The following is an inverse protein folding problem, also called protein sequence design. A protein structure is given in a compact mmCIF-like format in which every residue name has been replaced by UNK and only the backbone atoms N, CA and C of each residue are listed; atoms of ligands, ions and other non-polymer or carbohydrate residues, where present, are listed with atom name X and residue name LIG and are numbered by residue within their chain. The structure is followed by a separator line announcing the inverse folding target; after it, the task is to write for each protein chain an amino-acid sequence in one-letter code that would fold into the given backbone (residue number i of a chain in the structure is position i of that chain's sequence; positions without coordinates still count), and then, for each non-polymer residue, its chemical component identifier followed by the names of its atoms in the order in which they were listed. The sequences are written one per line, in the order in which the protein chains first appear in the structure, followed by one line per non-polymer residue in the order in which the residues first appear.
data_IF_666668717525
#
_entry.id   IF_666668717525
#
_cell.length_a   1.000
_cell.length_b   1.000
_cell.length_c   1.000
_cell.angle_alpha   90.00
_cell.angle_beta   90.00
_cell.angle_gamma   90.00
#
_symmetry.space_group_name_H-M   'P 1'
#
loop_
_entity.id
_entity.type
_entity.pdbx_description
1 polymer ?
#
# COMPACT_ATOMS: atom_id res chain seq x y z
N UNK A 1 0.56 9.12 7.30
CA UNK A 1 -0.48 9.05 6.25
C UNK A 1 -2.08 8.69 6.65
N UNK A 2 -1.91 8.11 7.87
CA UNK A 2 -3.46 8.05 8.91
C UNK A 2 -4.32 9.04 8.50
N UNK A 3 -3.88 10.82 8.32
CA UNK A 3 -4.53 11.77 7.42
C UNK A 3 -4.68 11.74 6.14
N UNK A 4 -3.32 12.90 5.77
CA UNK A 4 -3.36 12.96 4.67
C UNK A 4 -1.52 13.37 4.82
N UNK A 5 -0.84 12.95 4.00
CA UNK A 5 0.67 13.53 3.27
C UNK A 5 1.40 14.55 4.09
N UNK A 6 0.30 15.62 3.52
CA UNK A 6 1.00 17.19 3.93
C UNK A 6 1.13 17.58 4.96
N UNK A 7 0.27 17.08 5.74
CA UNK A 7 0.32 17.70 7.86
C UNK A 7 2.26 17.64 7.73
N UNK A 8 2.69 16.40 7.31
CA UNK A 8 4.63 16.23 7.43
C UNK A 8 4.75 15.93 8.89
N UNK A 9 3.93 15.24 9.80
CA UNK A 9 3.64 15.08 10.64
C UNK A 9 4.19 13.38 11.43
N UNK A 10 5.57 13.05 12.22
CA UNK A 10 5.71 11.88 12.55
C UNK A 10 6.39 11.84 14.12
N UNK A 11 5.62 10.46 14.52
CA UNK A 11 7.00 10.67 16.20
C UNK A 11 7.21 9.46 16.01
N UNK A 12 8.25 9.14 16.77
CA UNK A 12 8.96 7.95 16.87
C UNK A 12 8.72 7.24 18.93
N UNK A 13 8.76 6.29 19.11
CA UNK A 13 8.82 5.63 20.57
C UNK A 13 9.95 4.85 20.44
N UNK A 14 10.88 5.18 21.28
CA UNK A 14 12.05 4.88 21.28
C UNK A 14 12.56 4.40 22.65
N UNK A 15 13.49 3.85 22.95
CA UNK A 15 14.20 3.47 24.42
C UNK A 15 14.84 4.53 24.78
N UNK A 16 14.78 4.88 25.95
CA UNK A 16 15.34 6.11 26.51
C UNK A 16 16.66 6.76 26.52
N UNK A 17 17.45 5.46 26.26
CA UNK A 17 18.79 5.94 25.92
C UNK A 17 19.58 6.41 24.56
N UNK A 18 18.33 6.33 23.82
CA UNK A 18 18.56 6.53 21.99
C UNK A 18 17.50 8.23 22.16
N UNK A 19 16.69 8.47 22.91
CA UNK A 19 16.31 10.16 22.70
C UNK A 19 17.17 10.85 22.72
N UNK A 20 17.84 11.30 23.63
CA UNK A 20 18.84 12.67 23.39
C UNK A 20 19.57 12.42 22.14
N UNK A 21 20.45 11.52 21.65
CA UNK A 21 20.91 11.23 20.44
C UNK A 21 19.94 11.41 19.28
N UNK A 22 19.04 11.17 19.11
CA UNK A 22 18.17 11.28 18.03
C UNK A 22 17.06 12.94 17.92
N UNK A 23 17.20 13.46 19.32
CA UNK A 23 17.03 14.38 19.25
C UNK A 23 17.97 15.46 18.69
N UNK A 24 19.46 15.15 18.90
CA UNK A 24 20.37 15.86 18.84
C UNK A 24 20.60 15.79 16.90
N UNK A 25 20.55 14.48 16.43
CA UNK A 25 20.36 14.26 15.15
C UNK A 25 19.84 15.15 14.37
N UNK A 26 18.63 14.72 14.78
CA UNK A 26 16.83 15.87 14.13
C UNK A 26 17.25 17.37 14.37
N UNK A 27 17.76 18.05 15.67
CA UNK A 27 17.92 19.28 15.17
C UNK A 27 19.16 19.51 14.00
N UNK A 28 20.30 18.98 13.90
CA UNK A 28 21.43 18.72 13.11
C UNK A 28 20.08 19.06 11.19
N UNK A 29 19.58 18.00 11.17
CA UNK A 29 19.05 17.59 9.66
C UNK A 29 17.83 18.23 9.46
N UNK A 30 16.69 18.33 10.11
CA UNK A 30 15.44 18.83 10.15
C UNK A 30 15.15 20.16 10.79
N UNK A 31 16.22 20.89 11.90
CA UNK A 31 15.62 21.98 12.80
C UNK A 31 14.37 21.32 13.92
N UNK A 32 13.37 22.49 13.52
CA UNK A 32 12.23 22.00 14.21
C UNK A 32 11.17 21.61 13.30
N UNK A 33 10.00 20.70 13.86
CA UNK A 33 8.95 20.52 13.22
C UNK A 33 7.64 21.51 13.20
N UNK A 34 6.80 21.82 12.59
CA UNK A 34 5.99 22.77 12.45
C UNK A 34 4.95 23.08 13.56
N UNK A 35 5.17 24.06 14.91
CA UNK A 35 4.51 23.87 15.88
C UNK A 35 3.28 24.18 15.66
N UNK A 36 2.35 24.74 14.77
CA UNK A 36 1.08 25.19 14.55
C UNK A 36 0.31 23.86 13.96
N UNK A 37 1.31 23.04 13.12
CA UNK A 37 0.48 22.03 12.98
C UNK A 37 0.42 20.62 13.63
N UNK A 38 1.30 20.92 14.44
CA UNK A 38 1.42 20.12 16.00
C UNK A 38 0.10 20.24 16.68
N UNK A 39 -0.31 21.43 16.99
CA UNK A 39 -1.29 22.27 17.92
C UNK A 39 -2.51 22.01 17.34
N UNK A 40 -2.70 21.92 15.84
CA UNK A 40 -3.78 21.40 15.07
C UNK A 40 -3.83 19.93 15.36
N UNK A 41 -3.13 19.12 15.42
CA UNK A 41 -2.90 17.64 15.30
C UNK A 41 -3.51 17.33 16.81
N UNK A 42 -3.04 18.20 17.66
CA UNK A 42 -3.47 17.64 18.75
C UNK A 42 -4.68 18.44 19.43
N UNK A 43 -5.35 19.41 18.94
CA UNK A 43 -7.04 19.75 18.73
C UNK A 43 -7.50 18.96 18.35
N UNK A 44 -7.06 18.44 16.75
CA UNK A 44 -7.61 17.40 16.49
C UNK A 44 -8.02 16.13 16.89
N UNK A 45 -6.86 15.69 17.95
CA UNK A 45 -6.94 14.29 18.90
C UNK A 45 -8.00 14.35 19.45
N UNK A 46 -7.53 15.96 20.43
CA UNK A 46 -8.78 15.49 22.19
C UNK A 46 -9.57 16.01 21.41
N UNK A 47 -10.27 16.58 20.35
CA UNK A 47 -11.95 17.19 20.46
C UNK A 47 -12.51 15.26 19.54
N UNK A 48 -11.40 14.00 19.56
CA UNK A 48 -11.67 12.84 19.12
C UNK A 48 -11.88 12.77 17.68
N UNK A 49 -11.99 13.39 17.27
CA UNK A 49 -12.05 13.95 15.18
C UNK A 49 -10.81 12.27 14.56
N UNK A 50 -9.98 12.45 15.63
CA UNK A 50 -8.63 11.32 14.86
C UNK A 50 -9.23 10.12 15.07
N UNK A 51 -9.60 9.68 16.28
CA UNK A 51 -10.51 8.57 16.59
C UNK A 51 -11.53 8.08 15.93
N UNK A 52 -12.21 8.93 15.60
CA UNK A 52 -13.64 8.65 14.73
C UNK A 52 -12.95 8.78 13.54
N UNK A 53 -12.03 9.22 12.40
CA UNK A 53 -11.49 9.30 11.48
C UNK A 53 -10.84 7.91 11.02
N UNK A 54 -10.10 7.62 12.18
CA UNK A 54 -9.43 5.95 12.06
C UNK A 54 -9.92 5.03 12.07
N UNK A 55 -11.45 5.50 12.96
CA UNK A 55 -12.71 3.87 12.84
C UNK A 55 -13.23 3.80 11.53
N UNK A 56 -13.68 4.65 10.40
CA UNK A 56 -14.31 5.20 9.42
C UNK A 56 -12.83 4.42 8.48
N UNK A 57 -11.87 4.75 8.44
CA UNK A 57 -11.16 4.68 7.47
C UNK A 57 -10.98 2.69 7.34
N UNK A 58 -10.73 2.43 8.74
CA UNK A 58 -10.90 0.83 8.91
C UNK A 58 -11.72 0.26 8.54
N UNK A 59 -12.68 0.54 8.80
CA UNK A 59 -14.17 -0.15 7.88
C UNK A 59 -13.87 -0.04 6.25
N UNK A 60 -13.75 1.23 5.54
CA UNK A 60 -13.40 1.37 4.15
C UNK A 60 -12.61 0.40 3.91
N UNK A 61 -11.23 0.55 4.52
CA UNK A 61 -10.10 -0.44 3.92
C UNK A 61 -10.43 -1.74 4.10
N UNK A 62 -11.10 -1.93 5.49
CA UNK A 62 -11.47 -3.35 5.25
C UNK A 62 -12.16 -3.90 4.19
N UNK A 63 -12.94 -3.08 4.01
CA UNK A 63 -14.00 -3.15 2.73
C UNK A 63 -13.54 -3.86 1.64
N UNK A 64 -12.76 -2.53 1.21
CA UNK A 64 -12.41 -2.70 -0.09
C UNK A 64 -10.96 -3.71 -0.28
N UNK A 65 -10.48 -4.23 1.01
CA UNK A 65 -9.39 -5.32 0.68
C UNK A 65 -9.83 -6.16 0.59
N UNK A 66 -11.26 -6.89 1.24
CA UNK A 66 -11.89 -7.88 1.02
C UNK A 66 -12.60 -8.05 -0.41
N UNK A 67 -12.89 -7.24 -0.93
CA UNK A 67 -13.39 -6.97 -2.05
C UNK A 67 -12.09 -7.16 -3.10
N UNK A 68 -11.10 -6.77 -3.33
CA UNK A 68 -9.48 -7.14 -3.75
C UNK A 68 -9.38 -8.40 -3.45
N UNK A 69 -9.10 -8.89 -2.24
CA UNK A 69 -8.67 -10.42 -2.03
C UNK A 69 -10.19 -11.44 -3.30
N UNK A 70 -11.23 -11.30 -2.66
CA UNK A 70 -11.98 -11.93 -3.82
C UNK A 70 -12.24 -11.84 -5.13
N UNK A 71 -11.72 -10.24 -5.52
CA UNK A 71 -11.20 -10.37 -7.00
C UNK A 71 -10.42 -11.37 -7.64
N UNK A 72 -9.28 -10.82 -7.12
CA UNK A 72 -7.97 -11.72 -6.92
C UNK A 72 -8.09 -13.31 -7.05
N UNK A 73 -9.05 -13.52 -6.37
CA UNK A 73 -9.35 -15.31 -6.37
C UNK A 73 -10.17 -15.66 -7.62
N UNK A 74 -11.07 -14.50 -7.60
CA UNK A 74 -12.04 -15.32 -8.58
C UNK A 74 -11.27 -14.73 -10.19
N UNK A 75 -10.23 -13.94 -10.41
CA UNK A 75 -9.64 -13.58 -11.85
C UNK A 75 -8.78 -13.94 -12.28
N UNK A 76 -7.96 -13.61 -11.02
CA UNK A 76 -6.29 -13.91 -10.81
C UNK A 76 -5.75 -14.94 -10.42
N UNK A 77 -6.06 -16.29 -10.71
CA UNK A 77 -5.98 -17.77 -10.41
C UNK A 77 -4.04 -18.33 -10.20
N UNK A 78 -3.39 -17.62 -11.16
CA UNK A 78 -2.12 -17.13 -10.81
C UNK A 78 -1.23 -16.13 -9.76
N UNK A 79 -2.15 -15.32 -9.16
CA UNK A 79 -1.87 -14.40 -8.47
C UNK A 79 -1.82 -14.67 -6.99
N UNK A 80 -0.92 -15.06 -6.27
CA UNK A 80 -1.76 -15.47 -4.63
C UNK A 80 -1.16 -13.84 -3.84
N UNK A 81 -2.09 -13.89 -2.83
CA UNK A 81 -2.27 -12.57 -2.06
C UNK A 81 -1.01 -13.27 -0.67
N UNK A 82 -0.25 -11.85 -0.45
CA UNK A 82 0.83 -12.20 0.30
C UNK A 82 0.04 -11.60 1.90
N UNK A 83 -0.10 -12.56 2.65
CA UNK A 83 -0.70 -12.06 3.97
C UNK A 83 -0.60 -10.57 4.51
N UNK A 84 -1.52 -9.56 4.75
CA UNK A 84 -1.27 -8.22 5.02
C UNK A 84 -2.42 -7.93 6.12
N UNK A 85 -2.08 -7.89 7.32
CA UNK A 85 -2.89 -7.73 8.26
C UNK A 85 -3.88 -6.12 8.14
N UNK A 86 -2.96 -4.98 7.43
CA UNK A 86 -3.11 -3.44 7.41
C UNK A 86 -2.60 -3.41 6.54
N UNK A 87 -2.59 -1.34 6.47
CA UNK A 87 -2.16 -0.87 5.41
C UNK A 87 -3.16 -0.76 4.38
N UNK A 88 -2.65 0.08 2.91
CA UNK A 88 -3.35 0.89 2.06
C UNK A 88 -2.77 -0.24 0.45
N UNK A 89 -2.05 -1.16 0.59
CA UNK A 89 -1.28 -2.03 -0.46
C UNK A 89 -1.48 -3.33 -0.37
N UNK A 90 -1.66 -4.14 -1.04
CA UNK A 90 -1.50 -5.56 -0.88
C UNK A 90 -0.67 -6.13 -1.77
N UNK A 91 0.75 -6.85 -0.92
CA UNK A 91 1.32 -7.79 -1.80
C UNK A 91 0.64 -8.88 -2.61
N UNK A 92 1.22 -8.86 -3.46
CA UNK A 92 0.19 -10.37 -4.38
C UNK A 92 1.85 -11.26 -5.00
N UNK A 93 2.33 -12.29 -4.83
CA UNK A 93 2.69 -12.86 -5.49
C UNK A 93 2.34 -13.58 -6.72
N UNK A 94 3.23 -13.35 -7.54
CA UNK A 94 2.68 -14.17 -9.23
C UNK A 94 3.80 -15.43 -9.37
N UNK A 95 2.54 -16.43 -9.73
CA UNK A 95 2.81 -17.67 -9.76
C UNK A 95 3.74 -18.34 -10.96
N UNK A 96 3.17 -17.65 -11.92
CA UNK A 96 3.66 -17.95 -13.50
C UNK A 96 3.53 -16.72 -14.07
N UNK A 97 4.32 -16.90 -15.46
CA UNK A 97 4.58 -16.09 -16.17
C UNK A 97 5.91 -14.83 -15.75
N UNK A 98 6.24 -14.05 -16.55
CA UNK A 98 7.14 -12.73 -16.07
C UNK A 98 5.87 -11.68 -15.51
N UNK A 99 6.45 -11.42 -14.22
CA UNK A 99 6.44 -10.10 -13.48
C UNK A 99 6.45 -9.06 -14.88
N UNK A 100 7.81 -8.96 -15.40
CA UNK A 100 7.60 -7.58 -16.18
C UNK A 100 7.05 -7.94 -17.37
N UNK A 101 6.39 -8.75 -17.92
CA UNK A 101 5.93 -8.70 -19.24
C UNK A 101 4.19 -8.64 -19.02
N UNK A 102 3.97 -9.60 -17.48
CA UNK A 102 2.89 -8.83 -16.98
C UNK A 102 2.33 -7.79 -16.64
N UNK A 103 3.38 -6.56 -15.93
CA UNK A 103 3.25 -5.19 -15.55
C UNK A 103 3.31 -4.28 -16.67
N UNK A 104 4.08 -4.69 -17.88
CA UNK A 104 4.33 -4.37 -19.52
C UNK A 104 2.52 -4.15 -19.67
N UNK A 105 1.78 -5.19 -19.86
CA UNK A 105 0.52 -5.25 -20.26
C UNK A 105 -0.82 -4.49 -19.53
N UNK A 106 -0.43 -4.91 -17.78
CA UNK A 106 -1.42 -4.15 -16.86
C UNK A 106 -0.55 -2.30 -17.51
N UNK A 107 0.14 -1.93 -17.67
CA UNK A 107 0.21 0.00 -18.23
C UNK A 107 -0.82 -0.52 -19.53
N UNK A 108 -0.34 -1.14 -20.26
CA UNK A 108 -1.14 -0.74 -21.50
C UNK A 108 -2.68 -1.02 -21.19
N UNK A 109 -3.36 -1.12 -20.56
CA UNK A 109 -4.96 -1.21 -20.10
C UNK A 109 -5.10 -0.17 -18.31
N UNK A 110 -4.32 0.65 -18.52
CA UNK A 110 -4.18 1.83 -17.80
C UNK A 110 -3.70 1.66 -16.61
N UNK A 111 -3.37 0.19 -15.89
CA UNK A 111 -3.52 -0.47 -14.65
C UNK A 111 -2.24 -0.44 -14.02
N UNK A 112 -2.15 0.19 -12.92
CA UNK A 112 -0.13 0.61 -12.24
C UNK A 112 -0.59 -0.80 -11.65
N UNK A 113 0.65 -1.80 -11.57
CA UNK A 113 1.35 -2.76 -11.01
C UNK A 113 2.88 -2.67 -10.26
N UNK A 114 2.99 -1.75 -9.66
CA UNK A 114 4.11 -1.09 -9.50
C UNK A 114 4.94 -3.13 -9.02
N UNK A 115 5.62 -3.29 -9.61
CA UNK A 115 6.67 -4.80 -9.36
C UNK A 115 7.30 -4.62 -7.76
N UNK A 116 7.25 -6.36 -7.33
CA UNK A 116 7.87 -5.94 -5.75
C UNK A 116 9.09 -6.43 -5.68
N UNK A 117 9.91 -6.93 -7.14
CA UNK A 117 10.87 -7.25 -7.44
C UNK A 117 11.91 -5.84 -7.45
N UNK A 118 11.35 -5.12 -7.81
CA UNK A 118 12.54 -4.02 -7.57
C UNK A 118 12.71 -3.22 -6.11
N UNK A 119 11.63 -3.70 -5.40
CA UNK A 119 11.92 -3.43 -3.43
C UNK A 119 12.96 -4.71 -2.92
N UNK A 120 13.97 -5.13 -3.66
CA UNK A 120 14.95 -6.29 -3.27
C UNK A 120 16.32 -5.52 -3.85
N UNK A 121 16.91 -5.36 -2.48
CA UNK A 121 18.51 -5.41 -3.12
C UNK A 121 18.83 -6.29 -3.45
N UNK A 122 18.72 -7.94 -2.91
CA UNK A 122 19.76 -8.95 -3.36
C UNK A 122 18.63 -10.09 -3.80
N UNK A 123 19.34 -10.87 -4.45
CA UNK A 123 18.48 -12.11 -4.68
C UNK A 123 18.43 -12.65 -3.89
N UNK A 124 17.26 -14.18 -4.02
CA UNK A 124 16.24 -14.08 -5.02
C UNK A 124 15.31 -13.09 -4.43
N UNK A 125 14.58 -12.43 -5.32
CA UNK A 125 13.73 -11.71 -5.44
C UNK A 125 12.37 -12.59 -5.49
N UNK A 126 10.82 -12.02 -5.14
CA UNK A 126 9.79 -12.20 -5.23
C UNK A 126 8.95 -11.76 -6.08
N UNK A 127 8.69 -12.73 -7.69
CA UNK A 127 7.72 -11.96 -8.59
C UNK A 127 6.71 -11.81 -8.12
N UNK A 128 6.07 -10.51 -8.13
CA UNK A 128 4.65 -10.10 -7.72
C UNK A 128 4.25 -8.46 -8.16
N UNK A 129 3.66 -8.23 -7.31
CA UNK A 129 2.68 -7.00 -7.55
C UNK A 129 2.37 -6.32 -6.51
N UNK A 130 2.67 -5.00 -6.17
CA UNK A 130 2.15 -4.20 -5.10
C UNK A 130 0.98 -3.45 -5.40
N UNK A 131 -0.14 -4.33 -5.45
CA UNK A 131 -1.53 -3.79 -5.20
C UNK A 131 -2.22 -2.23 -4.48
N UNK A 132 -2.25 -1.52 -5.00
CA UNK A 132 -3.53 -0.22 -3.93
C UNK A 132 -4.97 -0.57 -3.91
N UNK A 133 -5.80 -0.47 -3.44
CA UNK A 133 -6.93 -0.54 -2.97
C UNK A 133 -7.55 0.73 -1.80
N UNK A 134 -6.96 1.23 -1.10
CA UNK A 134 -7.34 2.06 -0.56
C UNK A 134 -8.06 3.79 -1.04
N UNK A 135 -7.82 3.85 -2.09
CA UNK A 135 -8.62 5.14 -3.30
C UNK A 135 -9.25 4.74 -3.86
N UNK A 136 -9.84 3.16 -4.32
CA UNK A 136 -10.62 2.93 -4.99
C UNK A 136 -11.65 2.41 -4.81
N UNK A 137 -13.16 2.89 -5.63
CA UNK A 137 -14.13 2.33 -5.68
C UNK A 137 -13.70 1.01 -5.86
N UNK A 138 -14.87 0.01 -4.98
CA UNK A 138 -15.11 -1.65 -5.08
C UNK A 138 -15.06 -2.22 -6.24
N UNK A 139 -15.97 -1.56 -7.32
CA UNK A 139 -16.42 -1.61 -8.90
C UNK A 139 -15.19 -1.36 -9.78
N UNK A 140 -14.38 -0.24 -9.29
CA UNK A 140 -13.14 -0.12 -9.97
C UNK A 140 -12.06 -1.19 -9.61
N UNK A 141 -11.64 -1.69 -8.81
CA UNK A 141 -11.40 -2.74 -7.97
C UNK A 141 -11.26 -4.52 -8.58
N UNK A 142 -13.15 -4.61 -8.80
CA UNK A 142 -13.20 -5.72 -9.21
C UNK A 142 -12.86 -5.38 -11.15
N UNK A 143 -13.25 -4.63 -11.48
CA UNK A 143 -13.22 -4.56 -12.73
C UNK A 143 -11.92 -4.25 -13.63
N UNK A 144 -10.99 -4.01 -12.72
CA UNK A 144 -9.38 -3.90 -12.83
C UNK A 144 -8.87 -5.60 -12.66
N UNK A 145 -9.45 -5.88 -11.54
CA UNK A 145 -8.82 -7.30 -11.53
C UNK A 145 -9.29 -8.35 -12.54
N UNK A 146 -10.08 -7.96 -12.96
CA UNK A 146 -10.80 -8.83 -14.11
C UNK A 146 -10.29 -8.13 -15.60
N UNK A 147 -10.10 -6.91 -15.70
CA UNK A 147 -8.84 -6.86 -16.90
C UNK A 147 -7.57 -7.74 -16.72
N UNK A 148 -6.54 -7.72 -15.46
CA UNK A 148 -5.88 -8.19 -15.22
C UNK A 148 -5.64 -9.97 -15.91
N UNK A 149 -6.63 -11.05 -15.36
CA UNK A 149 -7.10 -11.51 -15.58
C UNK A 149 -7.11 -12.17 -16.76
N UNK A 150 -7.52 -11.39 -17.79
CA UNK A 150 -7.27 -11.19 -19.27
C UNK A 150 -6.02 -11.43 -19.82
N UNK A 151 -5.06 -11.03 -18.90
CA UNK A 151 -3.20 -10.98 -19.38
C UNK A 151 -3.00 -12.27 -19.20
N UNK A 152 -3.05 -13.38 -18.12
CA UNK A 152 -2.55 -14.06 -17.73
C UNK A 152 -3.08 -15.75 -18.76
N UNK A 153 -4.63 -15.40 -19.33
CA UNK A 153 -5.17 -16.24 -20.10
C UNK A 153 -4.49 -16.43 -21.76
N UNK A 154 -3.39 -15.30 -21.81
CA UNK A 154 -3.06 -15.46 -23.12
C UNK A 154 -1.58 -15.36 -23.37
N UNK A 155 -0.81 -16.15 -22.28
CA UNK A 155 0.79 -16.69 -22.36
C UNK A 155 0.76 -18.33 -22.06
N UNK A 156 -0.92 -18.98 -22.19
CA UNK A 156 -0.74 -20.58 -22.35
C UNK A 156 -0.49 -20.86 -23.79
N UNK A 157 -0.85 -20.17 -24.96
CA UNK A 157 -0.73 -20.72 -26.25
C UNK A 157 0.25 -20.32 -26.73
N UNK A 158 1.42 -20.21 -26.29
CA UNK A 158 2.98 -19.74 -27.09
C UNK A 158 3.91 -21.41 -26.85
N UNK A 159 4.31 -22.54 -26.54
CA UNK A 159 5.16 -23.19 -26.67
C UNK A 159 4.86 -23.91 -28.08
#
# INVERSE_FOLDING_TARGET
KSLFPSVRLAYMVLPEALVAPLVTARTIYDGHPSQPMQAVAADFMDQGHFAAHLRLMRQIYRSRRDVLLQALHSHLPWATPMDSRGGLQMAVRLTEGSEQAHTRQAAALGIATPSLSELYHTAPAIAGWRLGFAALAPEAIDAAARALGRIGAHGQYRG
#
